data_IF_447085897667
#
_entry.id   IF_447085897667
#
_cell.length_a   1.000
_cell.length_b   1.000
_cell.length_c   1.000
_cell.angle_alpha   90.00
_cell.angle_beta   90.00
_cell.angle_gamma   90.00
#
_symmetry.space_group_name_H-M   'P 1'
#
loop_
_entity.id
_entity.type
_entity.pdbx_description
1 polymer ?
#
# COMPACT_ATOMS: atom_id res chain seq x y z
N UNK A 1 28.10 47.96 7.05
CA UNK A 1 27.19 47.52 7.44
C UNK A 1 25.70 47.27 6.20
N UNK A 2 24.99 46.82 6.99
CA UNK A 2 23.82 45.61 6.05
C UNK A 2 23.00 47.24 5.62
N UNK A 3 22.13 47.30 4.48
CA UNK A 3 21.18 48.15 3.57
C UNK A 3 20.44 48.09 4.66
N UNK A 4 19.88 49.64 5.09
CA UNK A 4 18.75 49.65 6.23
C UNK A 4 17.49 48.86 5.52
N UNK A 5 16.93 48.27 4.09
CA UNK A 5 15.96 47.38 4.14
C UNK A 5 16.03 45.98 4.77
N UNK A 6 17.47 45.49 4.68
CA UNK A 6 17.74 43.99 5.48
C UNK A 6 17.86 43.83 7.12
N UNK A 7 17.47 45.13 7.62
CA UNK A 7 16.62 45.31 9.24
C UNK A 7 15.04 45.05 9.13
N UNK A 8 14.25 45.96 8.14
CA UNK A 8 13.05 45.69 7.81
C UNK A 8 12.84 44.14 7.68
N UNK A 9 13.38 43.67 6.59
CA UNK A 9 12.90 42.29 6.20
C UNK A 9 12.96 41.28 6.97
N UNK A 10 14.36 41.30 7.87
CA UNK A 10 14.56 40.71 9.43
C UNK A 10 13.41 41.24 10.66
N UNK A 11 13.02 42.11 10.79
CA UNK A 11 11.83 42.27 11.25
C UNK A 11 10.87 42.08 11.20
N UNK A 12 10.45 42.07 9.67
CA UNK A 12 9.18 41.29 9.11
C UNK A 12 9.48 39.50 9.72
N UNK A 13 10.02 39.23 9.23
CA UNK A 13 10.59 38.09 9.19
C UNK A 13 10.44 37.16 10.78
N UNK A 14 10.67 37.45 11.54
CA UNK A 14 10.53 37.49 12.81
C UNK A 14 9.34 37.60 13.29
N UNK A 15 8.79 38.62 13.05
CA UNK A 15 7.57 39.23 13.14
C UNK A 15 6.60 37.83 12.59
N UNK A 16 6.59 37.64 11.98
CA UNK A 16 5.86 36.35 10.99
C UNK A 16 6.15 34.93 11.83
N UNK A 17 7.53 34.71 12.08
CA UNK A 17 7.89 33.83 12.31
C UNK A 17 7.11 33.43 14.05
N UNK A 18 6.82 34.59 15.09
CA UNK A 18 6.43 35.16 16.26
C UNK A 18 4.62 35.01 16.04
N UNK A 19 4.30 35.39 14.81
CA UNK A 19 2.82 34.83 14.71
C UNK A 19 2.07 34.07 14.30
N UNK A 20 3.30 33.56 13.56
CA UNK A 20 2.87 31.61 13.35
C UNK A 20 3.11 30.57 14.30
N UNK A 21 4.48 31.00 15.12
CA UNK A 21 4.36 30.11 16.59
C UNK A 21 3.24 30.28 17.13
N UNK A 22 2.53 31.55 17.43
CA UNK A 22 1.06 31.72 18.61
C UNK A 22 0.17 30.91 18.04
N UNK A 23 -0.01 31.41 16.20
CA UNK A 23 -1.33 30.85 15.47
C UNK A 23 -1.49 29.59 15.62
N UNK A 24 -0.07 28.56 15.35
CA UNK A 24 0.27 27.20 15.69
C UNK A 24 -0.53 26.50 16.95
N UNK A 25 0.19 27.19 18.26
CA UNK A 25 0.31 26.75 19.33
C UNK A 25 -1.46 27.13 19.58
N UNK A 26 -2.31 28.13 19.36
CA UNK A 26 -3.56 28.16 19.76
C UNK A 26 -4.53 27.57 18.48
N UNK A 27 -4.06 27.05 17.20
CA UNK A 27 -5.02 26.10 16.64
C UNK A 27 -4.81 24.60 16.83
N UNK A 28 -3.44 24.25 17.64
CA UNK A 28 -3.49 22.63 17.96
C UNK A 28 -4.18 22.74 19.23
N UNK A 29 -4.89 23.56 19.99
CA UNK A 29 -6.00 23.30 21.41
C UNK A 29 -7.46 22.76 20.79
N UNK A 30 -8.04 23.43 19.49
CA UNK A 30 -9.16 23.03 18.83
C UNK A 30 -9.04 23.27 17.35
N UNK A 31 -8.27 22.34 17.04
CA UNK A 31 -8.13 22.06 15.53
C UNK A 31 -9.61 21.75 14.28
N UNK A 32 -9.67 22.81 13.21
CA UNK A 32 -11.03 22.63 12.83
C UNK A 32 -11.47 21.24 12.32
N UNK A 33 -12.39 20.65 11.61
CA UNK A 33 -12.98 19.17 10.77
C UNK A 33 -11.84 19.89 9.87
N UNK A 34 -11.35 18.12 9.51
CA UNK A 34 -11.26 18.04 8.11
C UNK A 34 -12.19 17.97 7.01
N UNK A 35 -11.81 18.81 5.66
CA UNK A 35 -12.45 18.39 5.02
C UNK A 35 -13.22 17.35 4.16
N UNK A 36 -14.25 16.74 3.52
CA UNK A 36 -14.72 15.84 2.98
C UNK A 36 -14.87 15.73 1.81
N UNK A 37 -13.60 15.51 0.69
CA UNK A 37 -13.55 15.69 -0.09
C UNK A 37 -15.19 15.10 -1.15
N UNK A 38 -14.91 15.24 -2.20
CA UNK A 38 -16.22 14.76 -3.71
C UNK A 38 -15.80 13.21 -3.63
N UNK A 39 -14.56 12.65 -3.59
CA UNK A 39 -14.04 11.41 -4.08
C UNK A 39 -14.09 10.94 -2.82
N UNK A 40 -14.40 10.98 -1.57
CA UNK A 40 -14.36 9.76 -0.02
C UNK A 40 -15.44 10.34 0.19
N UNK A 41 -16.66 9.47 1.34
CA UNK A 41 -17.67 9.91 2.47
C UNK A 41 -16.97 10.19 3.50
N UNK A 42 -15.82 9.92 3.51
CA UNK A 42 -15.14 10.30 4.76
C UNK A 42 -14.19 11.20 5.07
N UNK A 43 -14.06 12.02 6.18
CA UNK A 43 -13.18 13.62 6.21
C UNK A 43 -11.82 12.79 5.75
N UNK A 44 -10.45 14.02 5.73
CA UNK A 44 -9.24 13.55 5.28
C UNK A 44 -8.94 13.47 7.12
N UNK A 45 -8.07 12.44 7.03
CA UNK A 45 -7.34 12.06 8.35
C UNK A 45 -6.17 13.13 8.81
N UNK A 46 -6.14 13.70 9.82
CA UNK A 46 -4.77 14.27 10.21
C UNK A 46 -3.99 14.06 10.49
N UNK A 47 -2.64 14.31 10.49
CA UNK A 47 -1.61 14.00 11.02
C UNK A 47 -1.28 13.21 12.17
N UNK A 48 -2.27 13.33 13.12
CA UNK A 48 -1.82 12.53 14.59
C UNK A 48 -3.56 11.68 14.65
N UNK A 49 -3.93 11.41 13.54
CA UNK A 49 -5.49 10.35 13.36
C UNK A 49 -5.08 9.27 12.34
N UNK A 50 -3.59 9.12 11.63
CA UNK A 50 -2.78 8.17 11.54
C UNK A 50 -2.41 7.21 11.90
N UNK A 51 -2.90 6.47 11.67
CA UNK A 51 -2.30 4.98 12.17
C UNK A 51 -0.61 5.04 11.58
N UNK A 52 0.43 4.17 12.28
CA UNK A 52 1.46 3.58 11.53
C UNK A 52 1.38 2.12 12.05
N UNK A 53 2.00 0.73 11.02
CA UNK A 53 1.80 -0.47 11.36
C UNK A 53 3.36 -0.57 12.49
N UNK A 54 3.84 -1.78 13.18
CA UNK A 54 5.35 -1.33 13.74
C UNK A 54 6.43 -1.14 12.85
N UNK A 55 7.06 0.15 12.37
CA UNK A 55 8.41 0.23 11.77
C UNK A 55 9.63 -0.31 12.54
N UNK A 56 10.64 0.06 12.05
CA UNK A 56 11.98 -0.72 12.45
C UNK A 56 12.19 -2.25 12.26
N UNK A 57 13.40 -2.66 12.83
CA UNK A 57 13.93 -4.04 13.18
C UNK A 57 14.42 -3.81 14.30
N UNK A 58 14.25 -5.01 15.38
CA UNK A 58 13.95 -6.25 14.76
C UNK A 58 12.04 -6.19 14.97
N UNK A 59 11.51 -6.56 13.94
CA UNK A 59 10.07 -6.46 13.96
C UNK A 59 9.33 -7.30 13.63
N UNK A 60 8.23 -8.19 14.29
CA UNK A 60 7.23 -9.25 14.15
C UNK A 60 6.34 -9.36 12.85
N UNK A 61 5.87 -9.85 11.97
CA UNK A 61 5.12 -9.38 10.98
C UNK A 61 4.49 -11.07 10.53
N UNK A 62 3.39 -11.23 9.39
CA UNK A 62 3.14 -12.23 8.84
C UNK A 62 3.56 -12.73 7.63
N UNK A 63 3.54 -13.49 6.95
CA UNK A 63 4.35 -13.72 5.84
C UNK A 63 3.46 -15.13 4.70
N UNK A 64 4.01 -14.87 4.02
CA UNK A 64 3.51 -16.46 3.35
C UNK A 64 4.23 -17.58 2.81
N UNK A 65 3.72 -18.62 3.56
CA UNK A 65 5.39 -19.91 2.73
C UNK A 65 5.28 -20.29 1.15
N UNK A 66 6.67 -19.83 0.86
CA UNK A 66 6.62 -20.30 -0.80
C UNK A 66 6.81 -21.27 -1.26
N UNK A 67 6.39 -22.53 -0.60
CA UNK A 67 5.97 -23.76 -0.89
C UNK A 67 4.44 -23.88 -0.43
N UNK A 68 4.20 -23.67 0.65
CA UNK A 68 2.93 -23.61 0.85
C UNK A 68 1.62 -23.39 -0.22
N UNK A 69 1.97 -22.05 -0.47
CA UNK A 69 1.48 -21.37 -0.99
C UNK A 69 0.90 -21.62 -2.57
N UNK A 70 2.20 -22.52 -3.51
CA UNK A 70 1.98 -23.55 -4.49
C UNK A 70 1.30 -24.64 -4.56
N UNK A 71 1.58 -25.23 -3.26
CA UNK A 71 0.98 -26.40 -3.12
C UNK A 71 -0.63 -26.38 -2.78
N UNK A 72 -1.48 -25.02 -2.07
CA UNK A 72 -2.73 -24.94 -2.29
C UNK A 72 -3.01 -24.48 -3.38
N UNK A 73 -2.35 -23.81 -3.74
CA UNK A 73 -2.90 -23.36 -5.34
C UNK A 73 -3.13 -24.29 -6.43
N UNK A 74 -2.51 -25.44 -6.21
CA UNK A 74 -2.48 -26.59 -6.94
C UNK A 74 -3.50 -27.63 -6.74
N UNK A 75 -3.87 -27.85 -5.71
CA UNK A 75 -5.01 -29.08 -4.87
C UNK A 75 -6.21 -28.07 -4.97
N UNK A 76 -6.36 -26.32 -5.03
CA UNK A 76 -7.59 -25.80 -5.74
C UNK A 76 -7.70 -26.22 -7.17
N UNK A 77 -6.56 -26.19 -8.07
CA UNK A 77 -6.68 -26.25 -9.58
C UNK A 77 -6.99 -27.52 -9.60
N UNK A 78 -6.40 -28.75 -8.98
CA UNK A 78 -6.67 -30.35 -9.08
C UNK A 78 -8.49 -30.54 -9.01
N UNK A 79 -8.98 -29.20 -8.49
CA UNK A 79 -10.42 -29.75 -7.62
C UNK A 79 -10.79 -29.92 -6.30
N UNK A 80 -9.27 -30.36 -5.65
CA UNK A 80 -9.69 -31.15 -4.41
C UNK A 80 -9.93 -30.39 -3.50
N UNK A 81 -9.77 -28.59 -3.17
CA UNK A 81 -9.88 -27.63 -2.34
C UNK A 81 -10.75 -26.54 -3.20
N UNK A 82 -11.73 -26.05 -2.68
CA UNK A 82 -12.60 -25.01 -3.33
C UNK A 82 -12.08 -23.54 -2.73
N UNK A 83 -11.84 -22.40 -3.56
CA UNK A 83 -11.33 -21.08 -3.87
C UNK A 83 -11.05 -20.48 -2.86
N UNK A 84 -12.70 -20.27 -2.59
CA UNK A 84 -12.80 -19.70 -1.14
C UNK A 84 -12.55 -19.66 0.03
N UNK A 85 -11.35 -21.32 0.61
CA UNK A 85 -10.18 -20.87 1.37
C UNK A 85 -9.33 -20.12 1.64
N UNK A 86 -9.00 -19.25 0.38
CA UNK A 86 -7.97 -18.37 0.27
C UNK A 86 -8.50 -17.26 0.80
N UNK A 87 -10.31 -17.04 1.06
CA UNK A 87 -11.12 -15.74 1.38
C UNK A 87 -11.25 -15.83 3.21
N UNK A 88 -11.61 -17.17 3.70
CA UNK A 88 -11.85 -17.16 4.92
C UNK A 88 -10.87 -17.63 5.74
N UNK A 89 -9.92 -18.69 5.32
CA UNK A 89 -8.90 -18.84 5.74
C UNK A 89 -7.43 -18.70 6.04
N UNK A 90 -6.29 -18.96 6.85
CA UNK A 90 -5.22 -18.26 6.63
C UNK A 90 -3.96 -19.60 5.99
N UNK A 91 -4.61 -19.80 4.50
CA UNK A 91 -3.49 -20.96 4.30
C UNK A 91 -2.39 -20.53 4.02
N UNK A 92 -1.35 -21.31 4.67
CA UNK A 92 -0.13 -20.61 4.23
C UNK A 92 0.59 -19.52 4.82
N UNK A 93 -0.48 -18.84 5.77
CA UNK A 93 0.29 -17.71 6.23
C UNK A 93 0.87 -18.30 7.66
N UNK A 94 2.60 -17.50 7.87
CA UNK A 94 3.24 -18.02 8.70
C UNK A 94 3.96 -16.48 9.69
N UNK A 95 4.18 -17.09 10.71
CA UNK A 95 5.25 -15.72 11.17
C UNK A 95 6.04 -15.44 10.61
N UNK A 96 6.68 -14.28 10.30
CA UNK A 96 7.88 -13.53 10.23
C UNK A 96 8.56 -12.64 10.56
N UNK A 97 9.73 -12.39 10.90
CA UNK A 97 11.02 -11.66 11.81
C UNK A 97 11.61 -10.85 10.92
N UNK A 98 11.44 -9.68 10.38
CA UNK A 98 12.36 -8.40 9.82
C UNK A 98 13.71 -7.99 10.61
N UNK A 99 14.38 -8.63 10.32
CA UNK A 99 16.06 -8.13 11.23
C UNK A 99 17.03 -7.64 10.49
N UNK A 100 17.87 -6.81 10.97
CA UNK A 100 18.79 -6.27 10.05
C UNK A 100 20.09 -7.32 10.63
N UNK A 101 21.13 -7.59 9.54
CA UNK A 101 22.36 -8.43 9.95
C UNK A 101 22.68 -8.10 8.62
N UNK A 102 24.45 -8.03 8.63
CA UNK A 102 25.35 -7.92 7.84
C UNK A 102 25.41 -6.70 6.92
N UNK A 103 24.62 -5.50 7.94
CA UNK A 103 23.97 -4.37 6.70
C UNK A 103 23.12 -4.43 5.85
N UNK A 104 22.32 -5.98 6.36
CA UNK A 104 21.36 -6.09 5.25
C UNK A 104 19.65 -5.88 5.90
N UNK A 105 18.87 -6.20 5.55
CA UNK A 105 17.14 -6.25 6.10
C UNK A 105 16.93 -7.93 5.61
N UNK A 106 16.72 -8.63 6.48
CA UNK A 106 16.37 -10.05 5.70
C UNK A 106 14.83 -10.01 7.02
N UNK A 107 13.81 -10.87 6.09
CA UNK A 107 12.20 -11.55 6.31
C UNK A 107 12.60 -12.87 6.64
N UNK A 108 13.33 -13.39 7.73
CA UNK A 108 13.17 -14.88 8.57
C UNK A 108 12.16 -15.16 8.45
N UNK A 109 11.74 -16.60 7.98
CA UNK A 109 9.97 -16.85 8.06
C UNK A 109 10.53 -18.13 8.39
N UNK A 110 9.64 -18.88 9.24
CA UNK A 110 9.44 -20.08 10.12
C UNK A 110 8.55 -20.90 9.43
N UNK A 111 8.28 -22.11 8.69
CA UNK A 111 7.21 -22.82 8.38
C UNK A 111 7.00 -24.41 9.02
N UNK A 112 5.91 -24.74 10.10
CA UNK A 112 6.01 -26.09 10.77
C UNK A 112 6.47 -26.64 9.61
N UNK A 113 5.74 -26.69 8.39
CA UNK A 113 5.88 -28.01 7.42
C UNK A 113 6.95 -27.72 6.38
N UNK A 114 7.20 -26.73 6.28
CA UNK A 114 8.68 -26.67 5.18
C UNK A 114 9.96 -25.71 5.94
N UNK A 115 10.23 -25.80 7.34
CA UNK A 115 11.11 -25.22 7.49
C UNK A 115 11.32 -23.85 7.56
N UNK A 116 12.83 -23.21 8.19
CA UNK A 116 13.15 -22.04 7.82
C UNK A 116 13.11 -21.69 6.18
N UNK A 117 13.10 -20.04 6.26
CA UNK A 117 12.90 -19.48 4.78
C UNK A 117 14.06 -17.63 5.40
N UNK A 118 15.02 -17.43 4.57
CA UNK A 118 15.09 -16.24 4.57
C UNK A 118 15.54 -15.41 3.50
N UNK A 119 14.35 -14.74 3.32
CA UNK A 119 13.85 -13.68 1.96
C UNK A 119 14.97 -12.34 2.37
N UNK A 120 15.91 -11.87 1.56
CA UNK A 120 16.82 -10.78 1.29
C UNK A 120 15.64 -9.94 0.59
N UNK A 121 15.14 -8.74 1.99
CA UNK A 121 14.22 -7.24 1.62
C UNK A 121 15.14 -6.01 1.17
N UNK A 122 15.83 -5.70 1.93
CA UNK A 122 17.06 -4.72 1.46
C UNK A 122 18.51 -4.47 1.34
N UNK A 123 19.19 -4.28 0.72
CA UNK A 123 21.02 -3.91 0.70
C UNK A 123 21.11 -2.70 1.49
N UNK A 124 20.13 -1.88 1.48
CA UNK A 124 20.36 -0.93 2.15
C UNK A 124 19.98 -0.37 3.08
N UNK A 125 20.15 -0.43 4.43
CA UNK A 125 19.82 -0.44 5.83
C UNK A 125 19.01 0.88 6.19
N UNK A 126 20.11 2.05 5.62
CA UNK A 126 19.83 3.56 5.78
C UNK A 126 19.11 3.84 4.94
N UNK A 127 18.50 4.12 3.47
CA UNK A 127 17.49 4.05 2.87
C UNK A 127 15.94 3.69 3.23
N UNK A 128 16.48 2.22 3.97
CA UNK A 128 15.06 1.64 4.39
C UNK A 128 14.60 2.11 5.55
N UNK A 129 15.41 2.50 6.39
CA UNK A 129 15.59 3.29 7.41
C UNK A 129 14.69 4.60 7.59
N UNK A 130 15.66 5.57 6.22
CA UNK A 130 14.58 6.37 5.86
C UNK A 130 13.31 6.71 5.31
N UNK A 131 12.67 5.69 4.45
CA UNK A 131 11.74 5.38 4.18
C UNK A 131 10.39 5.57 5.05
N UNK A 132 10.85 4.66 6.54
CA UNK A 132 9.93 4.44 7.01
C UNK A 132 9.67 5.87 8.39
N UNK A 133 11.17 6.06 8.10
CA UNK A 133 11.23 7.93 9.34
C UNK A 133 9.91 8.69 8.40
N UNK A 134 9.90 8.79 7.29
CA UNK A 134 9.29 9.46 6.06
C UNK A 134 7.88 9.16 6.13
N UNK A 135 7.39 7.63 6.55
CA UNK A 135 5.93 7.45 5.89
C UNK A 135 5.07 8.53 7.00
N UNK A 136 4.28 8.41 6.05
CA UNK A 136 2.86 9.60 6.73
C UNK A 136 1.87 8.99 7.40
N UNK A 137 1.97 7.75 7.51
CA UNK A 137 1.05 7.19 8.19
C UNK A 137 0.00 6.29 7.48
N UNK A 138 -0.35 5.51 7.57
CA UNK A 138 -1.99 4.89 7.03
C UNK A 138 -2.83 5.86 6.44
N UNK A 139 -2.95 5.62 5.14
CA UNK A 139 -4.36 6.60 4.70
C UNK A 139 -5.40 6.36 5.22
N UNK A 140 -6.50 7.17 4.70
CA UNK A 140 -8.08 6.60 5.17
C UNK A 140 -8.48 5.50 5.04
N UNK A 141 -8.98 4.48 5.84
CA UNK A 141 -9.29 3.24 5.61
C UNK A 141 -10.25 3.01 4.48
N UNK A 142 -10.36 2.20 3.93
CA UNK A 142 -11.08 1.97 2.45
C UNK A 142 -12.70 2.05 2.98
N UNK A 143 -13.32 2.24 2.41
CA UNK A 143 -14.91 2.26 2.92
C UNK A 143 -15.63 2.05 1.68
N UNK A 144 -17.01 1.52 1.43
CA UNK A 144 -18.23 0.90 0.15
C UNK A 144 -17.13 -0.01 -0.95
N UNK A 145 -16.23 -0.55 0.07
CA UNK A 145 -15.33 -1.33 -0.95
C UNK A 145 -15.42 -3.10 -0.73
N UNK A 146 -16.51 -3.95 0.35
CA UNK A 146 -16.42 -5.13 1.20
C UNK A 146 -16.64 -5.82 -0.07
N UNK A 147 -17.34 -5.56 -1.43
CA UNK A 147 -16.80 -6.83 -2.15
C UNK A 147 -15.90 -6.35 -3.63
N UNK A 148 -14.98 -5.70 -2.58
CA UNK A 148 -13.23 -5.42 -4.12
C UNK A 148 -12.06 -5.70 -3.85
N UNK A 149 -12.23 -5.81 -2.34
CA UNK A 149 -10.80 -5.47 -1.54
C UNK A 149 -11.04 -6.93 -0.39
N UNK A 150 -11.98 -8.06 -0.50
CA UNK A 150 -12.07 -8.95 -0.17
C UNK A 150 -10.95 -10.32 -0.45
N UNK A 151 -9.63 -10.22 0.16
CA UNK A 151 -8.77 -10.69 0.32
C UNK A 151 -8.12 -11.74 1.02
N UNK A 152 -9.24 -11.95 1.91
CA UNK A 152 -8.50 -12.83 3.00
C UNK A 152 -7.60 -12.02 3.72
N UNK A 153 -6.71 -12.50 4.49
CA UNK A 153 -5.15 -12.49 4.81
C UNK A 153 -4.65 -11.20 4.65
N UNK A 154 -4.98 -10.71 2.79
CA UNK A 154 -4.14 -9.30 2.07
C UNK A 154 -5.66 -8.90 1.97
N UNK A 155 -6.42 -8.56 2.39
CA UNK A 155 -7.48 -7.69 2.16
C UNK A 155 -7.10 -6.42 2.10
N UNK A 156 -6.97 -5.28 1.61
CA UNK A 156 -6.36 -3.76 1.74
C UNK A 156 -7.23 -2.82 2.75
N UNK A 157 -6.96 -2.64 3.82
CA UNK A 157 -7.95 -2.01 4.39
C UNK A 157 -7.85 -0.29 4.12
N UNK A 158 -6.86 0.18 4.03
CA UNK A 158 -6.08 1.50 4.02
C UNK A 158 -6.15 2.21 2.62
N UNK A 159 -6.45 2.91 1.92
CA UNK A 159 -6.04 3.73 0.64
C UNK A 159 -6.99 4.51 -0.16
N UNK A 160 -7.31 4.94 -1.13
CA UNK A 160 -8.08 5.60 -1.86
C UNK A 160 -8.35 4.89 -3.68
N UNK A 161 -7.37 3.82 -4.05
CA UNK A 161 -6.86 3.13 -5.35
C UNK A 161 -5.89 4.47 -5.59
N UNK A 162 -4.82 3.82 -6.76
CA UNK A 162 -3.97 4.42 -7.22
C UNK A 162 -3.80 4.79 -8.58
N UNK A 163 -4.13 3.07 -9.02
CA UNK A 163 -4.38 3.01 -10.75
C UNK A 163 -5.49 2.07 -10.96
N UNK A 164 -6.05 1.89 -11.86
CA UNK A 164 -6.58 0.91 -12.84
C UNK A 164 -6.05 0.87 -14.12
N UNK A 165 -5.45 -0.63 -14.04
CA UNK A 165 -5.24 -1.67 -15.19
C UNK A 165 -6.02 -2.59 -15.33
N UNK A 166 -6.90 -2.15 -17.00
CA UNK A 166 -7.19 -2.92 -17.84
C UNK A 166 -6.64 -3.78 -18.88
N UNK A 167 -6.24 -5.19 -18.73
CA UNK A 167 -5.73 -5.63 -19.98
C UNK A 167 -6.79 -5.73 -21.01
N UNK A 168 -6.42 -5.13 -22.21
CA UNK A 168 -7.47 -5.22 -23.17
C UNK A 168 -7.16 -6.50 -23.77
N UNK A 169 -5.71 -7.38 -23.85
CA UNK A 169 -5.81 -8.48 -24.84
C UNK A 169 -4.29 -9.03 -23.92
N UNK A 170 -4.10 -10.29 -23.91
CA UNK A 170 -2.95 -10.95 -23.33
C UNK A 170 -1.93 -11.61 -24.98
N UNK A 171 -2.73 -11.27 -25.89
CA UNK A 171 -1.69 -11.28 -27.13
C UNK A 171 -0.90 -10.42 -26.98
N UNK A 172 0.38 -10.60 -27.27
CA UNK A 172 1.54 -10.07 -27.40
C UNK A 172 2.79 -10.43 -28.76
N UNK A 173 2.87 -9.61 -29.56
CA UNK A 173 3.56 -10.27 -30.53
C UNK A 173 5.20 -10.34 -30.52
N UNK A 174 6.01 -10.17 -29.19
CA UNK A 174 6.93 -9.79 -28.93
C UNK A 174 7.37 -10.92 -27.81
N UNK A 175 9.16 -11.43 -27.71
CA UNK A 175 9.56 -12.61 -26.54
C UNK A 175 10.22 -11.68 -25.92
N UNK A 176 10.16 -10.72 -25.37
CA UNK A 176 10.97 -9.76 -24.54
C UNK A 176 11.28 -11.03 -23.14
N UNK A 177 12.37 -10.85 -23.07
CA UNK A 177 13.30 -10.99 -22.10
C UNK A 177 12.96 -11.03 -20.67
N UNK A 178 12.65 -9.89 -20.19
CA UNK A 178 11.85 -8.99 -19.78
C UNK A 178 10.57 -9.18 -19.53
N UNK A 179 9.55 -9.93 -20.07
CA UNK A 179 8.32 -9.69 -19.70
C UNK A 179 7.38 -10.03 -18.34
N UNK A 180 7.18 -8.73 -17.72
CA UNK A 180 6.78 -8.39 -16.65
C UNK A 180 5.12 -8.96 -16.63
N UNK A 181 4.10 -9.04 -18.07
CA UNK A 181 3.16 -9.72 -17.55
C UNK A 181 2.89 -11.18 -18.01
N UNK A 182 3.99 -11.67 -18.82
CA UNK A 182 4.23 -12.97 -18.70
C UNK A 182 3.21 -13.56 -20.11
N UNK A 183 2.78 -12.47 -20.95
CA UNK A 183 1.26 -13.08 -21.56
C UNK A 183 1.32 -14.56 -22.68
N UNK A 184 2.41 -14.65 -22.74
CA UNK A 184 2.62 -15.90 -23.79
C UNK A 184 2.44 -17.09 -22.74
N UNK A 185 2.36 -17.17 -21.17
CA UNK A 185 2.61 -18.82 -20.64
C UNK A 185 0.85 -18.81 -19.99
N UNK A 186 -0.21 -18.01 -20.18
CA UNK A 186 -1.25 -17.63 -19.63
C UNK A 186 -2.17 -19.27 -19.59
N UNK A 187 -1.79 -19.66 -21.17
CA UNK A 187 -3.12 -20.60 -21.79
C UNK A 187 -4.40 -20.10 -21.88
N UNK A 188 -4.23 -19.19 -21.56
CA UNK A 188 -5.70 -18.47 -22.55
C UNK A 188 -5.83 -17.78 -23.29
N UNK A 189 -6.50 -16.85 -24.38
CA UNK A 189 -6.82 -15.77 -24.78
C UNK A 189 -7.83 -15.21 -23.77
N UNK A 190 -7.13 -13.61 -23.52
CA UNK A 190 -7.98 -12.92 -22.75
C UNK A 190 -8.47 -11.74 -23.79
N UNK A 191 -9.41 -11.42 -23.96
CA UNK A 191 -9.76 -10.06 -24.71
C UNK A 191 -11.48 -10.09 -24.62
N UNK A 192 -11.81 -9.28 -23.61
CA UNK A 192 -13.15 -8.53 -23.30
C UNK A 192 -13.64 -7.95 -24.22
N UNK A 193 -15.02 -8.32 -24.40
CA UNK A 193 -16.15 -7.50 -25.64
C UNK A 193 -15.83 -5.67 -24.97
N UNK A 194 -16.72 -5.21 -25.79
CA UNK A 194 -16.94 -3.77 -25.64
C UNK A 194 -17.66 -3.80 -24.61
N UNK A 195 -18.51 -4.25 -24.18
CA UNK A 195 -19.74 -4.37 -23.13
C UNK A 195 -18.93 -4.84 -21.99
N UNK A 196 -18.32 -5.65 -22.05
CA UNK A 196 -17.15 -5.98 -20.45
C UNK A 196 -16.26 -4.95 -20.21
N UNK A 197 -15.74 -4.15 -21.34
CA UNK A 197 -14.84 -2.77 -20.97
C UNK A 197 -15.67 -1.77 -20.40
N UNK A 198 -16.58 -1.42 -20.96
CA UNK A 198 -17.91 -0.75 -20.40
C UNK A 198 -18.23 -0.75 -19.17
N UNK A 199 -18.96 -2.16 -18.69
CA UNK A 199 -19.13 -2.74 -17.34
C UNK A 199 -17.61 -2.00 -16.41
N UNK A 200 -16.38 -2.75 -16.78
CA UNK A 200 -15.22 -2.96 -15.51
C UNK A 200 -15.32 -0.98 -15.48
N UNK A 201 -15.17 -0.05 -16.44
CA UNK A 201 -15.54 1.37 -16.14
C UNK A 201 -16.09 2.03 -15.50
N UNK A 202 -17.82 1.25 -15.46
CA UNK A 202 -19.27 1.88 -15.08
C UNK A 202 -18.87 1.26 -13.77
N UNK A 203 -18.09 -0.20 -13.24
CA UNK A 203 -18.18 -0.65 -12.13
C UNK A 203 -17.09 0.48 -11.24
N UNK A 204 -15.89 0.86 -11.89
CA UNK A 204 -14.55 1.06 -11.49
C UNK A 204 -14.85 3.06 -10.53
N UNK A 205 -15.64 3.11 -11.42
CA UNK A 205 -16.49 4.74 -10.97
C UNK A 205 -17.71 4.72 -9.86
N UNK A 206 -18.55 3.76 -9.39
CA UNK A 206 -18.91 3.53 -8.53
C UNK A 206 -18.31 3.56 -6.67
N UNK A 207 -16.88 3.28 -7.06
CA UNK A 207 -16.19 2.91 -6.12
C UNK A 207 -15.52 4.44 -5.30
N UNK A 208 -15.91 4.29 -3.89
CA UNK A 208 -15.22 5.56 -3.62
C UNK A 208 -14.45 4.86 -1.91
N UNK A 209 -13.49 5.28 -0.96
CA UNK A 209 -12.57 6.44 -1.54
C UNK A 209 -11.91 6.44 -3.19
N UNK A 210 -11.87 7.20 -4.28
CA UNK A 210 -11.04 6.97 -5.36
C UNK A 210 -10.07 8.93 -6.02
N UNK A 211 -9.37 8.45 -6.61
CA UNK A 211 -8.01 9.51 -6.36
C UNK A 211 -8.71 10.39 -7.10
N UNK A 212 -8.68 11.52 -7.09
CA UNK A 212 -9.07 12.85 -7.54
C UNK A 212 -8.24 12.68 -9.15
N UNK A 213 -8.55 12.45 -9.95
CA UNK A 213 -7.91 12.76 -11.23
C UNK A 213 -7.39 14.41 -11.37
N UNK A 214 -6.98 14.31 -11.85
CA UNK A 214 -6.08 15.99 -11.57
C UNK A 214 -7.20 16.78 -13.09
#
# INVERSE_FOLDING_TARGET
MHKPIKYVEKAVTLGAKGAWFIFDHFNRIKPNPSPTPKWSDKPLLKSYQKSKPPLGWPRATDSLCPKCVPEIRQQILDGHLPHEVLLNEKVGEIKATIVEQDGKIWMVKECPKHGRFQDLMSIDTEFSKHLEDVFPGRDIRAHNDEKLHNHGSSTVKYGRGSVLTIDLTNRCNMMCDPCFMDANQVGFVHEPQWEEIKQMLDNAITIKPRRQMS
#
